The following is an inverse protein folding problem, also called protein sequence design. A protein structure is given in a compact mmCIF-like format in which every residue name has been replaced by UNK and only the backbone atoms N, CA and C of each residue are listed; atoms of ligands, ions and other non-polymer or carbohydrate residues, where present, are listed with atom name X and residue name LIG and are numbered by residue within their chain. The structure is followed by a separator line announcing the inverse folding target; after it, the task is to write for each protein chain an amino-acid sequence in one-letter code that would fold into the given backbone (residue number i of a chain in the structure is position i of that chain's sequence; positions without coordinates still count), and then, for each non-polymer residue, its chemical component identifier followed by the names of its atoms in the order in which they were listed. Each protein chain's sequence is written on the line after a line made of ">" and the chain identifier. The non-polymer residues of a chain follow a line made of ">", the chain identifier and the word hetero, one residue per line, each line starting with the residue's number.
data_IF_065878599423
#
_entry.id   IF_065878599423
#
_cell.length_a   1.000
_cell.length_b   1.000
_cell.length_c   1.000
_cell.angle_alpha   90.00
_cell.angle_beta   90.00
_cell.angle_gamma   90.00
#
_symmetry.space_group_name_H-M   'P 1'
#
loop_
_entity.id
_entity.type
_entity.pdbx_description
1 polymer ?
#
# COMPACT_ATOMS: atom_id res chain seq x y z
N UNK A 1 -6.34 -28.96 -18.91
CA UNK A 1 -7.22 -28.81 -18.37
C UNK A 1 -8.02 -27.31 -18.73
N UNK A 2 -7.12 -26.42 -17.82
CA UNK A 2 -7.45 -24.97 -18.20
C UNK A 2 -7.75 -24.37 -19.33
N UNK A 3 -6.96 -25.18 -20.59
CA UNK A 3 -7.59 -24.37 -21.94
C UNK A 3 -8.68 -25.04 -22.20
N UNK A 4 -9.12 -25.80 -21.99
CA UNK A 4 -10.50 -25.67 -22.30
C UNK A 4 -11.55 -25.05 -21.12
N UNK A 5 -11.25 -24.75 -20.34
CA UNK A 5 -11.94 -24.27 -19.35
C UNK A 5 -12.22 -23.19 -19.44
N UNK A 6 -11.33 -22.00 -19.99
CA UNK A 6 -10.93 -20.88 -20.89
C UNK A 6 -11.81 -20.45 -21.90
N UNK A 7 -11.72 -21.61 -22.51
CA UNK A 7 -12.38 -21.36 -23.79
C UNK A 7 -14.53 -20.97 -23.48
N UNK A 8 -14.75 -21.42 -22.13
CA UNK A 8 -16.30 -20.79 -21.82
C UNK A 8 -15.98 -19.57 -21.04
N UNK A 9 -14.98 -19.31 -19.66
CA UNK A 9 -14.53 -18.83 -19.27
C UNK A 9 -14.07 -18.00 -19.19
N UNK A 10 -14.10 -16.70 -18.56
CA UNK A 10 -13.02 -15.40 -18.08
C UNK A 10 -12.51 -15.38 -17.18
N UNK A 11 -11.26 -15.54 -16.66
CA UNK A 11 -10.63 -15.46 -15.77
C UNK A 11 -10.93 -15.23 -14.09
N UNK A 12 -12.04 -13.44 -14.32
CA UNK A 12 -12.75 -12.83 -13.31
C UNK A 12 -14.09 -14.57 -12.76
N UNK A 13 -14.30 -14.92 -13.80
CA UNK A 13 -15.28 -15.97 -13.27
C UNK A 13 -14.25 -17.46 -13.13
N UNK A 14 -13.17 -17.86 -13.86
CA UNK A 14 -12.77 -18.80 -12.95
C UNK A 14 -12.15 -18.67 -11.56
N UNK A 15 -11.70 -17.00 -11.54
CA UNK A 15 -11.17 -17.07 -9.98
C UNK A 15 -12.36 -16.76 -8.98
N UNK A 16 -13.28 -16.53 -9.33
CA UNK A 16 -14.53 -16.77 -8.69
C UNK A 16 -14.99 -18.68 -8.00
N UNK A 17 -14.94 -18.84 -9.22
CA UNK A 17 -15.07 -20.21 -9.08
C UNK A 17 -14.37 -20.93 -8.05
N UNK A 18 -13.27 -20.53 -8.30
CA UNK A 18 -11.53 -21.36 -7.56
C UNK A 18 -12.34 -20.79 -6.11
N UNK A 19 -12.16 -19.91 -6.03
CA UNK A 19 -12.28 -19.01 -4.49
C UNK A 19 -13.54 -19.74 -3.94
N UNK A 20 -14.50 -20.33 -4.63
CA UNK A 20 -15.86 -21.20 -3.84
C UNK A 20 -15.51 -22.49 -3.57
N UNK A 21 -14.61 -22.93 -4.84
CA UNK A 21 -14.54 -24.53 -4.78
C UNK A 21 -13.43 -24.81 -3.55
N UNK A 22 -12.33 -23.81 -3.11
CA UNK A 22 -11.29 -23.94 -2.44
C UNK A 22 -12.18 -23.74 -1.15
N UNK A 23 -13.17 -23.62 -0.69
CA UNK A 23 -14.43 -23.19 0.47
C UNK A 23 -15.32 -24.50 0.86
N UNK A 24 -15.66 -25.34 -0.11
CA UNK A 24 -15.83 -26.87 -0.35
C UNK A 24 -14.78 -27.78 0.11
N UNK A 25 -14.97 -28.47 1.03
CA UNK A 25 -13.98 -29.63 1.37
C UNK A 25 -14.19 -31.35 0.04
N UNK A 26 -15.34 -31.05 -0.74
CA UNK A 26 -15.63 -31.73 -1.54
C UNK A 26 -15.00 -31.24 -2.60
N UNK A 27 -14.96 -29.94 -3.57
CA UNK A 27 -14.04 -29.69 -4.10
C UNK A 27 -12.77 -28.96 -4.27
N UNK A 28 -12.69 -28.92 -2.72
CA UNK A 28 -11.22 -28.35 -2.38
C UNK A 28 -10.23 -28.84 -3.60
N UNK A 29 -9.64 -30.31 -3.83
CA UNK A 29 -8.90 -30.28 -4.95
C UNK A 29 -8.85 -30.49 -6.12
N UNK A 30 -9.71 -30.28 -6.40
CA UNK A 30 -10.16 -29.65 -7.82
C UNK A 30 -9.80 -28.42 -7.96
N UNK A 31 -10.31 -27.10 -6.88
CA UNK A 31 -10.14 -26.24 -7.00
C UNK A 31 -8.81 -25.31 -7.09
N UNK A 32 -7.74 -26.22 -6.37
CA UNK A 32 -6.51 -26.23 -6.15
C UNK A 32 -5.79 -26.62 -7.16
N UNK A 33 -5.72 -27.31 -7.99
CA UNK A 33 -5.30 -27.96 -9.28
C UNK A 33 -5.39 -27.06 -10.20
N UNK A 34 -6.82 -26.36 -10.11
CA UNK A 34 -7.22 -25.57 -11.45
C UNK A 34 -6.25 -24.29 -10.94
N UNK A 35 -6.01 -23.77 -9.42
CA UNK A 35 -5.14 -22.57 -9.32
C UNK A 35 -4.32 -22.94 -9.54
N UNK A 36 -3.49 -23.69 -9.56
CA UNK A 36 -2.35 -24.32 -9.66
C UNK A 36 -1.84 -23.95 -11.15
N UNK A 37 -2.78 -24.72 -12.54
CA UNK A 37 -2.83 -24.95 -13.68
C UNK A 37 -2.85 -22.75 -13.66
N UNK A 38 -3.97 -22.19 -13.40
CA UNK A 38 -4.12 -20.82 -14.07
C UNK A 38 -3.01 -19.59 -13.45
N UNK A 39 -2.16 -20.09 -12.39
CA UNK A 39 -1.20 -19.06 -12.26
C UNK A 39 -0.16 -19.64 -12.34
N UNK A 40 0.28 -20.59 -12.72
CA UNK A 40 2.03 -21.32 -13.53
C UNK A 40 1.71 -20.62 -14.92
N UNK A 41 0.37 -20.37 -15.22
CA UNK A 41 0.53 -19.98 -16.79
C UNK A 41 0.79 -18.16 -16.91
N UNK A 42 0.08 -17.69 -16.01
CA UNK A 42 0.02 -16.12 -15.26
C UNK A 42 1.46 -15.55 -15.23
N UNK A 43 2.55 -16.78 -14.18
CA UNK A 43 3.98 -16.52 -14.05
C UNK A 43 4.37 -16.84 -15.23
N UNK A 44 4.29 -17.77 -16.08
CA UNK A 44 5.13 -17.92 -17.13
C UNK A 44 4.91 -17.48 -18.20
N UNK A 45 4.24 -16.39 -18.13
CA UNK A 45 3.75 -16.13 -19.84
C UNK A 45 3.74 -17.08 -20.85
N UNK A 46 3.57 -18.04 -20.63
CA UNK A 46 3.79 -19.23 -21.78
C UNK A 46 1.92 -19.46 -21.96
N UNK A 47 1.86 -19.55 -23.66
CA UNK A 47 0.51 -18.92 -24.14
C UNK A 47 -0.05 -17.90 -24.20
N UNK A 48 0.09 -16.52 -23.49
CA UNK A 48 -0.95 -15.11 -23.69
C UNK A 48 0.78 -14.27 -23.84
N UNK A 49 1.04 -13.52 -25.21
CA UNK A 49 2.15 -13.08 -24.76
C UNK A 49 1.43 -11.74 -24.28
N UNK A 50 1.93 -10.76 -23.02
CA UNK A 50 1.26 -9.51 -22.48
C UNK A 50 0.93 -9.93 -21.29
N UNK A 51 0.46 -11.10 -20.89
CA UNK A 51 -0.50 -11.42 -19.82
C UNK A 51 0.53 -12.15 -18.72
N UNK A 52 1.30 -11.47 -18.47
CA UNK A 52 2.04 -11.70 -17.70
C UNK A 52 2.66 -10.31 -16.48
N UNK A 53 2.14 -9.69 -16.84
CA UNK A 53 1.92 -7.89 -16.20
C UNK A 53 0.90 -8.02 -15.05
N UNK A 54 0.99 -7.85 -13.93
CA UNK A 54 0.41 -7.23 -13.39
C UNK A 54 -0.85 -6.50 -13.17
N UNK A 55 -0.86 -5.65 -14.32
CA UNK A 55 -1.58 -5.03 -14.69
C UNK A 55 -2.85 -5.43 -15.69
N UNK A 56 -1.87 -6.19 -16.32
CA UNK A 56 -3.16 -7.04 -17.34
C UNK A 56 -3.68 -8.58 -16.75
N UNK A 57 -3.30 -9.27 -15.26
CA UNK A 57 -3.99 -9.58 -14.27
C UNK A 57 -5.40 -9.17 -13.93
N UNK A 58 -4.54 -7.86 -13.41
CA UNK A 58 -5.60 -6.92 -12.26
C UNK A 58 -6.90 -6.27 -13.15
N UNK A 59 -6.16 -6.54 -14.57
CA UNK A 59 -7.52 -6.15 -16.09
C UNK A 59 -8.64 -6.88 -16.08
N UNK A 60 -7.88 -8.99 -16.54
CA UNK A 60 -8.65 -9.53 -16.31
C UNK A 60 -9.47 -10.43 -15.43
N UNK A 61 -9.03 -10.08 -14.27
CA UNK A 61 -9.86 -9.91 -12.94
C UNK A 61 -10.86 -9.00 -13.01
N UNK A 62 -11.46 -8.22 -13.57
CA UNK A 62 -12.00 -6.63 -13.60
C UNK A 62 -11.72 -6.22 -12.66
N UNK A 63 -10.93 -6.01 -11.74
CA UNK A 63 -10.82 -5.40 -11.16
C UNK A 63 -10.48 -3.88 -10.84
N UNK A 64 -10.17 -3.38 -12.23
CA UNK A 64 -10.64 -1.71 -12.79
C UNK A 64 -11.50 -1.41 -12.96
N UNK A 65 -12.73 -2.21 -13.23
CA UNK A 65 -14.34 -2.19 -12.96
C UNK A 65 -14.90 -1.97 -11.42
N UNK A 66 -14.21 -2.36 -10.53
CA UNK A 66 -15.34 -1.67 -9.39
C UNK A 66 -15.12 -1.27 -8.51
N UNK A 67 -14.48 -0.19 -9.06
CA UNK A 67 -14.31 1.29 -8.02
C UNK A 67 -14.05 1.08 -7.20
N UNK A 68 -14.85 1.95 -6.16
CA UNK A 68 -14.77 1.43 -4.52
C UNK A 68 -14.39 0.64 -4.47
N UNK A 69 -15.40 -1.02 -4.27
CA UNK A 69 -15.28 -2.11 -3.56
C UNK A 69 -13.93 -3.00 -4.37
N UNK A 70 -13.35 -2.32 -5.25
CA UNK A 70 -11.64 -2.94 -5.41
C UNK A 70 -10.69 -3.49 -4.39
N UNK A 71 -10.69 -3.10 -3.62
CA UNK A 71 -10.15 -3.39 -2.09
C UNK A 71 -11.25 -4.23 -0.77
N UNK A 72 -12.63 -4.71 -1.49
CA UNK A 72 -13.07 -5.18 -0.58
C UNK A 72 -13.98 -6.68 -1.13
N UNK A 73 -13.45 -6.96 -2.30
CA UNK A 73 -13.66 -8.17 -2.77
C UNK A 73 -12.50 -9.29 -2.41
N UNK A 74 -13.25 -10.67 -2.59
CA UNK A 74 -12.03 -11.87 -2.41
C UNK A 74 -10.88 -11.69 -3.49
N UNK A 75 -11.71 -11.08 -5.04
CA UNK A 75 -10.33 -11.26 -6.00
C UNK A 75 -9.09 -10.41 -5.69
N UNK A 76 -9.06 -9.10 -5.04
CA UNK A 76 -8.24 -8.34 -4.78
C UNK A 76 -7.18 -9.24 -3.80
N UNK A 77 -7.73 -10.08 -3.19
CA UNK A 77 -6.42 -10.94 -2.25
C UNK A 77 -5.98 -11.96 -3.24
N UNK A 78 -6.99 -12.55 -4.11
CA UNK A 78 -6.22 -13.66 -5.52
C UNK A 78 -5.47 -12.55 -5.96
N UNK A 79 -5.45 -11.42 -6.44
CA UNK A 79 -4.64 -10.51 -7.48
C UNK A 79 -2.76 -10.52 -6.55
N UNK A 80 -2.93 -10.44 -5.38
CA UNK A 80 -1.94 -10.10 -4.52
C UNK A 80 -0.97 -11.80 -4.26
N UNK A 81 -2.40 -12.67 -4.11
CA UNK A 81 -1.04 -13.61 -4.12
C UNK A 81 -0.50 -14.15 -5.78
N UNK A 82 -1.33 -13.08 -6.85
CA UNK A 82 -0.58 -13.76 -8.04
C UNK A 82 0.55 -12.53 -7.87
N UNK A 83 1.10 -11.39 -7.45
CA UNK A 83 1.96 -10.49 -7.59
C UNK A 83 2.79 -11.64 -6.41
N UNK A 84 2.67 -12.18 -5.46
CA UNK A 84 3.66 -13.13 -4.23
C UNK A 84 4.24 -14.25 -5.43
N UNK A 85 3.81 -15.03 -5.96
CA UNK A 85 4.13 -15.81 -7.01
C UNK A 85 4.83 -15.88 -8.14
N UNK A 86 4.30 -14.34 -8.95
CA UNK A 86 5.37 -13.65 -9.81
C UNK A 86 6.37 -13.43 -9.15
N UNK A 87 6.61 -12.67 -8.24
CA UNK A 87 8.35 -12.54 -7.60
C UNK A 87 8.78 -13.68 -7.31
N UNK A 88 8.13 -14.37 -6.77
CA UNK A 88 9.01 -15.61 -6.13
C UNK A 88 8.97 -16.74 -7.44
N UNK A 89 8.64 -16.82 -8.29
CA UNK A 89 8.88 -17.54 -9.61
C UNK A 89 9.90 -16.58 -10.47
N UNK A 90 10.50 -15.22 -10.28
CA UNK A 90 11.04 -14.30 -11.41
C UNK A 90 11.86 -13.46 -10.40
N UNK A 91 13.08 -14.18 -9.97
CA UNK A 91 13.60 -13.52 -8.48
C UNK A 91 14.86 -12.86 -9.40
N UNK A 92 15.04 -11.56 -8.91
CA UNK A 92 16.06 -10.58 -9.98
C UNK A 92 15.04 -9.69 -11.14
N UNK A 93 13.58 -9.94 -10.87
CA UNK A 93 13.22 -9.32 -12.08
C UNK A 93 11.70 -9.14 -11.18
N UNK A 94 12.04 -8.64 -9.41
CA UNK A 94 10.55 -8.75 -9.02
C UNK A 94 9.93 -6.98 -9.23
N UNK A 95 8.87 -6.89 -9.15
CA UNK A 95 8.10 -5.96 -9.10
C UNK A 95 6.88 -5.71 -8.79
N UNK A 96 7.30 -4.55 -7.38
CA UNK A 96 6.31 -4.12 -6.43
C UNK A 96 5.33 -3.62 -7.18
N UNK A 97 4.54 -4.27 -6.29
CA UNK A 97 2.66 -4.28 -6.59
C UNK A 97 1.97 -3.23 -7.29
N UNK A 98 2.26 -1.83 -6.39
CA UNK A 98 2.38 -0.55 -7.04
C UNK A 98 2.98 0.24 -8.31
N UNK A 99 4.72 -0.49 -8.60
CA UNK A 99 5.07 -0.34 -9.82
C UNK A 99 4.76 -1.18 -10.87
N UNK A 100 3.52 -2.20 -10.82
CA UNK A 100 3.37 -3.22 -11.82
C UNK A 100 2.07 -2.81 -12.25
N UNK A 101 1.08 -1.97 -11.74
CA UNK A 101 -0.05 -1.61 -12.02
C UNK A 101 0.23 -0.32 -12.82
N UNK A 102 -0.68 -0.12 -13.74
CA UNK A 102 -0.95 1.24 -14.63
C UNK A 102 -1.33 2.26 -13.95
N UNK A 103 -1.14 3.51 -14.22
CA UNK A 103 -1.64 4.77 -13.61
C UNK A 103 -3.30 4.75 -13.31
N UNK A 104 -3.73 4.35 -14.60
CA UNK A 104 -5.46 4.37 -14.07
C UNK A 104 -5.95 3.17 -13.53
N UNK A 105 -5.11 1.92 -13.29
CA UNK A 105 -5.43 1.14 -11.97
C UNK A 105 -5.18 1.51 -10.46
N UNK A 106 -4.00 2.35 -10.73
CA UNK A 106 -3.33 3.14 -9.26
C UNK A 106 -4.32 3.85 -8.99
N UNK A 107 -4.93 4.91 -9.93
CA UNK A 107 -6.27 6.04 -9.15
C UNK A 107 -7.32 5.18 -8.79
N UNK A 108 -7.94 3.93 -9.60
CA UNK A 108 -9.00 3.20 -9.07
C UNK A 108 -8.54 2.72 -7.13
N UNK A 109 -7.72 2.04 -7.26
CA UNK A 109 -7.23 1.70 -5.92
C UNK A 109 -6.98 2.98 -5.11
N UNK A 110 -6.52 3.92 -4.95
CA UNK A 110 -6.41 4.95 -4.34
C UNK A 110 -8.16 5.99 -4.24
N UNK A 111 -8.75 5.66 -5.23
CA UNK A 111 -10.18 6.04 -5.45
C UNK A 111 -11.21 5.34 -4.14
N UNK A 112 -10.86 4.29 -4.17
CA UNK A 112 -11.68 3.30 -3.23
C UNK A 112 -10.75 2.92 -2.15
N UNK A 113 -9.51 3.34 -1.76
CA UNK A 113 -8.97 3.68 -0.28
C UNK A 113 -9.69 5.07 0.50
N UNK A 114 -9.54 6.30 -0.89
CA UNK A 114 -10.42 7.20 -0.05
C UNK A 114 -11.63 7.57 -0.10
N UNK A 115 -12.52 6.66 -0.88
CA UNK A 115 -14.16 6.76 -0.47
C UNK A 115 -14.13 5.74 0.72
N UNK A 116 -13.35 4.72 1.70
CA UNK A 116 -13.57 4.07 2.96
C UNK A 116 -11.93 3.74 3.12
N UNK A 117 -11.67 5.07 4.28
CA UNK A 117 -10.21 4.83 4.87
C UNK A 117 -10.21 4.10 5.63
N UNK A 118 -11.49 3.89 6.45
CA UNK A 118 -11.46 3.04 7.75
C UNK A 118 -11.03 0.98 7.25
N UNK A 119 -11.94 0.79 6.29
CA UNK A 119 -11.60 -0.60 5.56
C UNK A 119 -10.13 -0.74 5.03
N UNK A 120 -9.20 -0.01 4.89
CA UNK A 120 -7.79 0.03 3.94
C UNK A 120 -6.83 0.16 5.62
N UNK A 121 -7.08 1.04 6.73
CA UNK A 121 -6.94 0.62 7.82
C UNK A 121 -7.05 -0.56 8.72
N UNK A 122 -8.21 -1.10 8.22
CA UNK A 122 -7.98 -2.14 9.18
C UNK A 122 -7.51 -3.58 8.54
N UNK A 123 -7.10 -3.86 7.41
CA UNK A 123 -6.37 -4.49 6.68
C UNK A 123 -4.92 -5.12 7.25
N UNK A 124 -4.95 -5.94 8.05
CA UNK A 124 -3.05 -6.87 8.94
C UNK A 124 -2.30 -6.79 7.94
N UNK A 125 -2.04 -6.62 6.63
CA UNK A 125 -1.08 -6.46 5.55
C UNK A 125 -0.89 -4.91 5.34
N UNK A 126 -1.51 -4.20 5.70
CA UNK A 126 -1.60 -2.46 5.23
C UNK A 126 -0.24 -2.36 6.46
N UNK A 127 0.46 -1.07 6.24
CA UNK A 127 1.22 -0.49 7.05
C UNK A 127 0.51 0.72 6.48
N UNK A 128 0.57 1.64 7.68
CA UNK A 128 -0.62 2.55 8.16
C UNK A 128 0.97 4.05 7.83
N UNK A 129 1.02 5.00 7.46
CA UNK A 129 1.93 6.13 7.14
C UNK A 129 0.88 6.98 8.01
N UNK A 130 0.92 7.45 9.21
CA UNK A 130 0.30 8.83 9.63
C UNK A 130 1.04 9.60 9.43
N UNK A 131 1.15 10.43 8.72
CA UNK A 131 1.25 11.87 8.66
C UNK A 131 0.81 13.20 9.30
N UNK A 132 1.47 13.47 10.13
CA UNK A 132 0.71 15.01 11.32
C UNK A 132 1.64 15.66 11.03
N UNK A 133 1.38 17.13 11.18
CA UNK A 133 2.14 18.21 11.18
C UNK A 133 2.76 18.86 12.67
N UNK A 134 3.61 19.18 12.72
CA UNK A 134 4.46 19.12 14.17
C UNK A 134 3.76 20.98 14.50
N UNK A 135 2.80 21.63 13.61
CA UNK A 135 2.58 23.47 14.16
C UNK A 135 1.11 23.24 14.73
N UNK A 136 0.28 21.92 14.80
CA UNK A 136 -1.17 21.91 15.19
C UNK A 136 -0.42 20.93 16.43
N UNK A 137 -1.49 20.22 17.52
CA UNK A 137 -1.50 19.87 18.32
C UNK A 137 -1.67 18.69 18.48
N UNK A 138 -0.54 17.70 18.41
CA UNK A 138 -0.33 16.31 18.11
C UNK A 138 -1.14 15.52 18.84
N UNK A 139 -1.35 15.68 20.01
CA UNK A 139 -1.95 14.62 20.80
C UNK A 139 -3.65 14.35 20.67
N UNK A 140 -4.26 15.49 19.58
CA UNK A 140 -5.50 14.62 19.33
C UNK A 140 -5.48 15.04 17.49
N UNK A 141 -4.89 14.39 16.87
CA UNK A 141 -4.75 14.95 15.54
C UNK A 141 -5.76 13.32 15.07
N UNK A 142 -7.33 13.97 14.24
CA UNK A 142 -8.28 12.70 13.96
C UNK A 142 -7.20 11.37 12.80
N UNK A 143 -6.00 12.03 12.51
CA UNK A 143 -4.74 11.11 11.74
C UNK A 143 -4.29 9.76 12.97
N UNK A 144 -3.78 10.22 13.84
CA UNK A 144 -3.47 9.28 14.60
C UNK A 144 -4.48 8.78 15.80
N UNK A 145 -5.77 9.23 15.57
CA UNK A 145 -6.76 8.62 16.23
C UNK A 145 -6.96 7.42 15.64
N UNK A 146 -7.59 7.98 14.37
CA UNK A 146 -7.89 7.06 12.99
C UNK A 146 -6.86 5.87 13.05
N UNK A 147 -5.27 5.96 13.10
CA UNK A 147 -4.77 4.92 12.67
C UNK A 147 -4.26 4.30 14.00
N UNK A 148 -4.67 4.62 15.38
CA UNK A 148 -4.54 3.99 16.58
C UNK A 148 -6.22 3.19 16.55
N UNK A 149 -7.30 3.32 16.25
CA UNK A 149 -8.34 2.63 16.10
C UNK A 149 -8.05 1.67 15.35
N UNK A 150 -7.52 1.39 13.91
CA UNK A 150 -7.75 0.07 13.25
C UNK A 150 -5.88 -0.48 13.56
N UNK A 151 -5.43 0.28 14.30
CA UNK A 151 -4.18 -0.48 14.63
C UNK A 151 -3.65 -0.26 16.52
N UNK A 152 -4.20 -0.88 17.40
CA UNK A 152 -4.62 -0.45 18.89
C UNK A 152 -3.07 -0.58 19.19
N UNK A 153 -2.11 -1.67 19.01
CA UNK A 153 -0.94 -1.89 19.20
C UNK A 153 0.24 -0.97 18.60
N UNK A 154 -0.24 -0.25 17.30
CA UNK A 154 0.88 0.40 16.64
C UNK A 154 1.79 -0.18 16.24
N UNK A 155 1.67 -2.03 15.71
CA UNK A 155 2.94 -2.67 15.08
C UNK A 155 2.97 -2.43 13.90
N UNK A 156 2.17 -2.12 13.52
CA UNK A 156 2.20 -1.30 11.73
C UNK A 156 1.92 -0.54 11.26
N UNK A 157 2.03 0.79 12.16
CA UNK A 157 1.68 2.19 12.00
C UNK A 157 3.15 3.10 12.29
N UNK A 158 3.39 3.87 11.42
CA UNK A 158 4.98 4.59 10.85
C UNK A 158 4.18 6.25 11.57
N UNK A 159 4.42 6.83 12.65
CA UNK A 159 4.53 8.55 12.58
C UNK A 159 5.13 8.95 11.61
N UNK A 160 4.61 9.84 11.37
CA UNK A 160 5.85 10.88 10.34
C UNK A 160 5.48 11.87 10.71
N UNK A 161 6.26 13.21 11.63
CA UNK A 161 6.07 14.06 11.69
C UNK A 161 6.72 15.18 10.89
N UNK A 162 5.99 16.17 10.38
CA UNK A 162 6.05 17.28 9.29
C UNK A 162 6.08 18.90 9.69
N UNK A 163 6.67 19.29 8.84
CA UNK A 163 6.55 21.03 9.23
C UNK A 163 7.13 21.42 10.24
N UNK A 164 8.15 20.58 10.91
CA UNK A 164 9.10 20.72 12.14
C UNK A 164 9.95 22.49 11.41
N UNK A 165 9.83 22.78 10.81
CA UNK A 165 10.22 24.56 10.06
C UNK A 165 9.29 24.98 11.06
N UNK A 166 7.75 25.20 10.92
CA UNK A 166 7.13 25.60 11.27
C UNK A 166 6.25 26.07 13.00
N UNK A 167 7.29 24.79 13.89
CA UNK A 167 6.66 24.95 15.15
C UNK A 167 7.27 26.51 15.47
N UNK A 168 6.36 26.83 16.47
CA UNK A 168 6.53 28.15 17.28
C UNK A 168 7.37 28.32 18.46
N UNK A 169 8.69 29.12 18.34
CA UNK A 169 9.32 29.50 19.76
C UNK A 169 8.71 29.30 20.91
N UNK A 170 9.47 28.01 21.89
CA UNK A 170 8.71 27.91 23.09
C UNK A 170 8.01 26.40 23.21
N UNK A 171 7.65 26.09 21.97
CA UNK A 171 6.52 24.61 21.31
C UNK A 171 8.14 23.45 21.19
N UNK A 172 8.87 23.62 20.62
CA UNK A 172 10.01 22.59 19.88
C UNK A 172 10.17 21.56 21.03
N UNK A 173 10.51 21.74 22.12
CA UNK A 173 10.81 20.98 23.29
C UNK A 173 9.69 20.08 23.51
N UNK A 174 8.58 20.19 23.37
CA UNK A 174 7.01 19.38 23.22
C UNK A 174 7.41 18.18 21.87
N UNK A 175 7.56 18.45 20.89
CA UNK A 175 7.67 17.98 19.60
C UNK A 175 8.92 17.00 19.57
N UNK A 176 10.03 18.01 20.62
CA UNK A 176 11.17 16.85 20.50
C UNK A 176 11.00 15.38 21.27
N UNK A 177 10.51 15.89 22.64
CA UNK A 177 9.60 14.92 23.52
C UNK A 177 9.10 13.92 23.15
N UNK A 178 8.04 14.25 22.18
CA UNK A 178 7.60 13.41 20.87
C UNK A 178 8.26 12.36 20.20
N UNK A 179 9.47 13.03 19.16
CA UNK A 179 9.94 12.30 18.28
C UNK A 179 10.46 11.25 19.36
N UNK A 180 11.27 11.54 20.92
CA UNK A 180 12.09 10.33 21.27
C UNK A 180 11.18 9.52 22.18
N UNK A 181 9.97 9.60 21.77
CA UNK A 181 8.68 8.50 22.03
C UNK A 181 8.68 8.59 23.50
N UNK A 182 8.76 9.76 24.20
CA UNK A 182 8.34 9.96 25.41
C UNK A 182 7.18 10.07 26.11
N UNK A 183 6.31 10.85 25.37
CA UNK A 183 4.93 11.66 25.61
C UNK A 183 3.69 10.73 24.98
N UNK A 184 4.05 10.20 24.18
CA UNK A 184 2.87 9.53 23.33
C UNK A 184 4.05 8.03 22.84
N UNK A 185 3.88 6.73 22.96
CA UNK A 185 4.48 5.93 22.79
C UNK A 185 4.00 4.80 21.70
N UNK A 186 4.57 5.14 20.63
CA UNK A 186 4.26 4.59 19.27
C UNK A 186 5.30 3.24 19.34
N UNK A 187 4.80 1.85 18.70
CA UNK A 187 5.80 0.54 18.60
C UNK A 187 6.77 0.35 17.75
N UNK A 188 6.51 1.85 16.00
CA UNK A 188 7.52 2.11 15.56
C UNK A 188 7.70 3.39 15.44
N UNK A 189 8.33 4.21 16.98
CA UNK A 189 8.67 5.66 17.10
C UNK A 189 7.53 6.67 16.48
N UNK A 190 8.38 7.66 15.90
CA UNK A 190 8.37 8.90 15.25
C UNK A 190 9.58 9.14 14.94
N UNK A 191 9.27 10.15 13.21
CA UNK A 191 9.84 10.45 12.24
C UNK A 191 9.78 11.39 12.05
N UNK A 192 10.73 12.33 11.79
CA UNK A 192 10.34 13.91 11.81
C UNK A 192 10.97 14.13 9.99
N UNK A 193 10.30 14.56 9.32
CA UNK A 193 10.54 14.94 7.83
C UNK A 193 10.48 16.90 7.78
N UNK A 194 11.91 17.26 6.96
CA UNK A 194 11.61 18.59 6.31
C UNK A 194 11.29 17.66 5.16
N UNK A 195 9.98 18.41 4.32
CA UNK A 195 9.50 18.54 3.10
C UNK A 195 10.09 19.90 2.40
N UNK A 196 10.26 19.89 1.22
CA UNK A 196 10.37 21.24 0.46
C UNK A 196 8.99 21.62 0.30
N UNK A 197 9.80 23.38 0.65
CA UNK A 197 8.72 24.19 0.49
C UNK A 197 8.30 24.75 -0.63
N UNK A 198 6.93 25.19 -0.91
CA UNK A 198 6.17 25.88 -2.16
C UNK A 198 6.96 26.58 -3.02
N UNK A 199 8.11 27.45 -2.39
CA UNK A 199 9.56 28.19 -2.88
C UNK A 199 10.10 27.33 -4.10
N UNK A 200 11.17 25.77 -2.94
CA UNK A 200 11.64 25.00 -3.45
C UNK A 200 11.28 24.53 -4.59
N UNK A 201 9.65 23.91 -4.47
CA UNK A 201 8.86 23.38 -5.32
C UNK A 201 8.56 24.22 -6.93
N UNK A 202 8.71 25.15 -6.84
CA UNK A 202 8.39 26.21 -7.76
C UNK A 202 9.37 26.47 -8.66
N UNK A 203 10.66 26.73 -7.77
CA UNK A 203 12.05 27.04 -8.12
C UNK A 203 12.40 24.96 -9.05
N UNK A 204 12.08 24.35 -9.15
CA UNK A 204 12.19 23.19 -9.40
C UNK A 204 12.92 22.56 -8.97
N UNK A 205 13.49 22.51 -7.65
CA UNK A 205 14.45 22.07 -6.42
C UNK A 205 14.51 21.06 -6.60
N UNK A 206 15.36 19.66 -7.19
CA UNK A 206 15.23 18.30 -6.94
C UNK A 206 15.71 17.53 -5.90
N UNK A 207 15.07 16.05 -5.62
CA UNK A 207 14.97 15.16 -4.79
C UNK A 207 16.05 15.25 -3.86
N UNK A 208 17.37 14.63 -4.40
CA UNK A 208 18.67 14.92 -4.12
C UNK A 208 18.93 16.22 -3.06
N UNK A 209 18.86 17.64 -3.62
CA UNK A 209 18.64 18.48 -2.92
C UNK A 209 17.68 19.03 -1.95
N UNK A 210 16.42 18.46 -2.33
CA UNK A 210 16.26 18.48 -0.71
C UNK A 210 16.45 18.09 0.27
N UNK A 211 17.02 16.19 -0.24
CA UNK A 211 17.37 15.39 0.92
C UNK A 211 18.61 16.26 1.48
N UNK A 212 19.41 17.26 1.24
CA UNK A 212 20.61 17.58 1.29
C UNK A 212 20.17 18.72 2.39
N UNK A 213 19.35 19.24 1.63
CA UNK A 213 18.58 20.80 2.58
C UNK A 213 17.66 20.02 3.85
N UNK A 214 17.14 18.65 3.83
CA UNK A 214 16.67 18.25 5.54
C UNK A 214 17.79 17.88 5.77
N UNK A 215 18.88 16.97 5.80
CA UNK A 215 20.04 17.18 6.36
C UNK A 215 20.60 18.08 7.22
N UNK A 216 20.96 19.30 6.17
CA UNK A 216 21.17 20.68 6.72
C UNK A 216 19.98 21.38 7.97
N UNK A 217 18.86 21.25 7.39
CA UNK A 217 17.79 21.50 8.76
C UNK A 217 18.26 21.58 10.12
N UNK A 218 18.24 19.39 10.07
CA UNK A 218 18.49 18.31 10.96
C UNK A 218 19.69 18.70 11.78
N UNK A 219 20.88 18.79 11.42
CA UNK A 219 22.34 19.33 11.48
C UNK A 219 22.82 20.24 12.12
N UNK A 220 21.85 21.60 12.35
CA UNK A 220 21.84 22.90 12.50
C UNK A 220 21.10 23.36 13.29
N UNK A 221 19.92 22.65 13.92
CA UNK A 221 18.76 23.05 14.87
C UNK A 221 19.12 22.73 15.55
N UNK A 222 18.89 23.65 17.18
CA UNK A 222 19.34 23.17 18.63
C UNK A 222 18.49 22.17 19.01
N UNK A 223 17.18 22.23 19.02
CA UNK A 223 15.92 21.33 19.29
C UNK A 223 16.02 19.74 18.56
N UNK A 224 16.77 19.90 16.90
CA UNK A 224 16.33 18.52 16.18
C UNK A 224 17.65 17.57 16.12
#
# INVERSE_FOLDING_TARGET
>A
MIETTRYFYDDDVLAKMILAAEKNPSTKKLGQRVDEELMKRWTQGVYTPGLNKADEVFQSLKLDQLGDKVLAIPLFGYFSRYVDRYNQANRGKEEPMLSALSQRSVVVMIAAAKKNPKRALETERTVIIAVVPANVDMHNTEILQAAQEADSNGTRTIAVVTKVDLVDAGAELAVHELLLNKKKRMHLGYHAVKCRSQRELTKGTSIDKGVANELAFFGQHEYW
#
